data_IF_647886958285
#
_entry.id   IF_647886958285
#
_cell.length_a   1.000
_cell.length_b   1.000
_cell.length_c   1.000
_cell.angle_alpha   90.00
_cell.angle_beta   90.00
_cell.angle_gamma   90.00
#
_symmetry.space_group_name_H-M   'P 1'
#
loop_
_entity.id
_entity.type
_entity.pdbx_description
1 polymer ?
#
# COMPACT_ATOMS: atom_id res chain seq x y z
N UNK A 1 -28.62 24.77 -22.95
CA UNK A 1 -28.76 24.75 -21.49
C UNK A 1 -27.99 24.00 -20.58
N UNK A 2 -29.40 22.72 -20.50
CA UNK A 2 -29.03 21.58 -20.03
C UNK A 2 -27.45 20.50 -20.61
N UNK A 3 -27.28 20.70 -21.61
CA UNK A 3 -26.23 19.96 -22.37
C UNK A 3 -25.12 20.32 -21.82
N UNK A 4 -24.85 21.94 -21.38
CA UNK A 4 -23.45 22.49 -20.99
C UNK A 4 -23.53 22.19 -19.58
N UNK A 5 -24.62 21.86 -18.85
CA UNK A 5 -24.56 21.52 -17.09
C UNK A 5 -23.99 19.98 -17.21
N UNK A 6 -24.47 19.14 -18.35
CA UNK A 6 -24.08 17.59 -17.96
C UNK A 6 -22.89 17.66 -18.75
N UNK A 7 -22.37 18.54 -19.36
CA UNK A 7 -20.66 18.57 -20.11
C UNK A 7 -20.13 18.99 -18.94
N UNK A 8 -20.38 19.85 -18.22
CA UNK A 8 -19.52 20.38 -16.70
C UNK A 8 -19.37 19.40 -16.01
N UNK A 9 -20.24 18.78 -15.68
CA UNK A 9 -20.74 17.52 -15.29
C UNK A 9 -19.54 16.41 -14.93
N UNK A 10 -19.79 15.95 -16.27
CA UNK A 10 -18.98 15.35 -16.63
C UNK A 10 -17.16 15.39 -16.92
N UNK A 11 -17.07 16.36 -16.80
CA UNK A 11 -15.59 17.48 -16.98
C UNK A 11 -15.45 17.05 -15.58
N UNK A 12 -16.05 17.43 -14.46
CA UNK A 12 -15.68 17.29 -12.92
C UNK A 12 -15.69 16.02 -12.28
N UNK A 13 -16.21 14.82 -13.39
CA UNK A 13 -16.18 13.61 -12.99
C UNK A 13 -15.26 12.93 -13.36
N UNK A 14 -14.65 13.24 -14.76
CA UNK A 14 -13.50 12.74 -15.23
C UNK A 14 -12.19 13.44 -14.39
N UNK A 15 -12.14 14.51 -14.07
CA UNK A 15 -11.72 15.12 -13.17
C UNK A 15 -11.13 14.64 -12.28
N UNK A 16 -12.04 14.02 -11.07
CA UNK A 16 -11.75 13.39 -10.11
C UNK A 16 -11.75 11.97 -10.42
N UNK A 17 -11.48 11.38 -11.12
CA UNK A 17 -11.25 10.03 -11.87
C UNK A 17 -9.81 10.13 -11.79
N UNK A 18 -9.46 10.96 -12.50
CA UNK A 18 -7.65 11.53 -13.15
C UNK A 18 -7.15 11.84 -11.59
N UNK A 19 -7.37 12.10 -10.70
CA UNK A 19 -6.95 12.08 -9.26
C UNK A 19 -6.75 10.97 -8.31
N UNK A 20 -6.14 10.18 -9.34
CA UNK A 20 -5.52 8.39 -8.90
C UNK A 20 -4.54 8.84 -7.56
N UNK A 21 -4.46 8.17 -6.11
CA UNK A 21 -3.96 8.28 -5.32
C UNK A 21 -2.51 8.86 -5.76
N UNK A 22 -2.17 10.06 -5.48
CA UNK A 22 -0.26 10.36 -5.86
C UNK A 22 0.30 9.71 -4.70
N UNK A 23 1.31 8.96 -5.42
CA UNK A 23 2.66 8.48 -4.59
C UNK A 23 3.18 9.71 -3.64
N UNK A 24 3.53 8.87 -2.54
CA UNK A 24 3.50 9.96 -0.88
C UNK A 24 4.82 10.70 -1.03
N UNK A 25 5.00 11.62 -0.70
CA UNK A 25 6.00 12.41 -0.90
C UNK A 25 7.62 11.66 -0.92
N UNK A 26 7.32 11.15 0.74
CA UNK A 26 8.63 10.29 1.33
C UNK A 26 8.67 8.69 0.43
N UNK A 27 7.72 8.13 -0.11
CA UNK A 27 7.96 7.12 -0.79
C UNK A 27 8.57 7.29 -2.19
N UNK A 28 8.11 8.58 -3.44
CA UNK A 28 8.66 9.08 -4.39
C UNK A 28 10.27 9.29 -3.86
N UNK A 29 10.78 9.71 -2.85
CA UNK A 29 11.88 9.81 -2.71
C UNK A 29 12.89 9.01 -2.54
N UNK A 30 12.13 8.13 -1.87
CA UNK A 30 12.91 6.50 -1.53
C UNK A 30 13.37 5.84 -2.64
N UNK A 31 12.42 5.56 -3.84
CA UNK A 31 12.47 5.73 -4.72
C UNK A 31 13.20 5.48 -6.07
N UNK A 32 13.33 7.25 -6.14
CA UNK A 32 14.77 7.80 -7.29
C UNK A 32 16.22 7.69 -6.49
N UNK A 33 16.33 7.48 -4.81
CA UNK A 33 17.72 7.67 -4.73
C UNK A 33 18.55 6.41 -5.30
N UNK A 34 19.58 6.44 -5.24
CA UNK A 34 20.69 5.67 -5.80
C UNK A 34 20.73 4.75 -5.43
N UNK A 35 20.91 4.36 -4.66
CA UNK A 35 20.88 3.06 -3.98
C UNK A 35 19.99 2.18 -3.78
N UNK A 36 18.68 2.98 -4.13
CA UNK A 36 17.44 2.11 -4.69
C UNK A 36 17.60 1.50 -6.10
N UNK A 37 18.39 1.57 -6.63
CA UNK A 37 18.57 0.92 -7.77
C UNK A 37 18.86 -0.82 -8.11
N UNK A 38 17.66 -1.00 -9.12
CA UNK A 38 17.91 -2.45 -9.11
C UNK A 38 17.47 -3.24 -7.62
N UNK A 39 16.76 -2.50 -6.36
CA UNK A 39 15.95 -3.09 -5.54
C UNK A 39 14.43 -3.09 -5.96
N UNK A 40 14.20 -4.07 -5.43
CA UNK A 40 12.43 -4.35 -5.00
C UNK A 40 11.97 -3.98 -4.03
N UNK A 41 11.02 -3.35 -4.11
CA UNK A 41 10.14 -2.17 -3.14
C UNK A 41 8.88 -3.05 -3.08
N UNK A 42 8.14 -2.75 -2.16
CA UNK A 42 6.56 -3.04 -1.87
C UNK A 42 6.64 -2.25 -0.89
N UNK A 43 5.35 -1.32 -0.64
CA UNK A 43 4.21 -0.89 0.48
C UNK A 43 2.99 -1.14 0.80
N UNK A 44 2.95 -1.57 1.58
CA UNK A 44 1.24 -1.31 2.32
C UNK A 44 1.44 -0.72 3.56
N UNK A 45 0.40 0.50 3.50
CA UNK A 45 0.24 1.18 4.46
C UNK A 45 -1.33 0.67 4.69
N UNK A 46 -1.85 0.18 6.12
CA UNK A 46 -3.23 -0.19 6.67
C UNK A 46 -3.75 1.08 7.89
N UNK A 47 -4.65 0.79 7.71
CA UNK A 47 -5.42 2.29 8.83
C UNK A 47 -5.77 0.31 9.92
N UNK A 48 -5.22 0.30 11.28
CA UNK A 48 -5.16 -0.33 11.93
C UNK A 48 -6.91 -0.87 12.74
N UNK A 49 -7.61 0.11 12.80
CA UNK A 49 -8.95 0.63 13.42
C UNK A 49 -9.78 -0.28 12.28
N UNK A 50 -9.85 0.03 11.18
CA UNK A 50 -10.61 -0.10 10.09
C UNK A 50 -9.95 -0.99 9.23
N UNK A 51 -8.80 -1.77 9.60
CA UNK A 51 -7.94 -2.93 8.57
C UNK A 51 -8.11 -2.42 7.48
N UNK A 52 -8.18 -0.91 6.82
CA UNK A 52 -8.61 -0.59 5.33
C UNK A 52 -6.81 0.01 4.84
N UNK A 53 -6.80 -0.55 3.71
CA UNK A 53 -5.19 -0.27 3.09
C UNK A 53 -5.74 1.45 2.87
N UNK A 54 -5.10 2.33 3.12
CA UNK A 54 -4.74 3.86 3.00
C UNK A 54 -3.70 3.82 1.65
N UNK A 55 -2.55 3.12 1.41
CA UNK A 55 -1.99 3.25 0.78
C UNK A 55 -1.06 1.69 0.52
N UNK A 56 -1.10 1.73 -1.36
CA UNK A 56 -0.51 0.41 -1.55
C UNK A 56 0.34 0.61 -2.87
N UNK A 57 1.50 0.10 -2.71
CA UNK A 57 2.98 0.03 -3.58
C UNK A 57 3.20 -0.56 -4.43
N UNK A 58 3.15 -0.99 -5.31
CA UNK A 58 3.58 -2.57 -6.02
C UNK A 58 3.68 -4.15 -5.40
N UNK A 59 2.20 -3.97 -4.96
CA UNK A 59 1.65 -5.24 -3.76
C UNK A 59 1.71 -6.40 -4.42
N UNK A 60 1.24 -6.46 -6.16
CA UNK A 60 1.35 -7.80 -6.47
C UNK A 60 2.91 -8.58 -6.63
N UNK A 61 3.52 -7.73 -6.72
CA UNK A 61 5.05 -8.34 -6.76
C UNK A 61 5.63 -9.15 -5.48
N UNK A 62 6.50 -10.34 -6.06
CA UNK A 62 6.50 -11.51 -5.37
C UNK A 62 7.92 -10.73 -5.04
N UNK A 63 8.00 -11.31 -3.66
CA UNK A 63 9.21 -10.93 -2.27
C UNK A 63 9.64 -12.24 -1.99
N UNK A 64 10.51 -11.78 -1.56
CA UNK A 64 11.10 -13.01 -0.72
C UNK A 64 11.31 -12.19 1.00
N UNK A 65 10.34 -13.26 2.09
CA UNK A 65 10.01 -12.53 3.24
C UNK A 65 11.52 -12.81 3.80
N UNK A 66 12.61 -13.40 3.47
CA UNK A 66 13.85 -13.65 4.27
C UNK A 66 13.68 -14.25 6.14
N UNK A 67 14.43 -13.44 6.50
CA UNK A 67 14.10 -13.45 8.23
C UNK A 67 12.46 -12.58 8.55
N UNK A 68 11.74 -11.54 7.86
CA UNK A 68 10.77 -11.29 8.68
C UNK A 68 9.92 -12.47 8.17
N UNK A 69 9.72 -14.05 7.96
CA UNK A 69 9.36 -14.97 7.83
C UNK A 69 9.01 -15.39 9.15
N UNK A 70 10.37 -15.30 10.09
CA UNK A 70 10.40 -15.72 11.66
C UNK A 70 9.17 -14.99 12.40
N UNK A 71 8.57 -14.01 11.93
CA UNK A 71 7.33 -13.18 12.52
C UNK A 71 6.31 -13.68 12.20
N UNK A 72 5.91 -14.22 11.40
CA UNK A 72 4.57 -15.42 11.19
C UNK A 72 4.88 -16.82 12.02
N UNK A 73 6.02 -17.03 11.99
CA UNK A 73 6.17 -18.24 12.48
C UNK A 73 5.98 -17.81 14.07
N UNK A 74 6.88 -17.23 14.63
CA UNK A 74 6.69 -16.66 16.24
C UNK A 74 5.12 -16.54 16.36
N UNK A 75 4.41 -15.72 15.88
CA UNK A 75 3.01 -15.32 15.90
C UNK A 75 2.22 -16.54 16.19
N UNK A 76 2.58 -17.49 14.96
CA UNK A 76 1.86 -18.53 14.85
C UNK A 76 1.79 -19.82 16.30
N UNK A 77 3.07 -19.40 16.90
CA UNK A 77 3.74 -20.50 17.43
C UNK A 77 3.17 -19.65 19.09
N UNK A 78 2.84 -18.37 19.11
CA UNK A 78 2.41 -18.09 19.89
C UNK A 78 0.50 -18.44 20.67
N UNK A 79 0.07 -18.47 19.21
CA UNK A 79 -1.54 -18.39 18.92
C UNK A 79 -1.40 -20.21 19.77
N UNK A 80 -0.67 -20.81 18.90
CA UNK A 80 -1.02 -22.36 19.12
C UNK A 80 -0.33 -22.71 20.77
N UNK A 81 0.44 -22.48 20.86
CA UNK A 81 0.70 -22.93 22.17
C UNK A 81 1.09 -22.35 23.44
N UNK A 82 0.41 -20.70 23.31
CA UNK A 82 0.18 -20.12 24.00
C UNK A 82 1.80 -19.35 24.49
N UNK A 83 1.60 -18.02 25.35
CA UNK A 83 2.92 -17.21 26.70
C UNK A 83 3.98 -18.51 27.12
N UNK A 84 3.01 -18.79 28.05
CA UNK A 84 3.32 -19.90 29.08
C UNK A 84 4.08 -21.09 28.31
N UNK A 85 4.48 -21.29 27.39
CA UNK A 85 4.82 -23.07 26.64
C UNK A 85 6.49 -22.57 26.98
N UNK A 86 6.76 -23.59 27.93
CA UNK A 86 8.14 -23.87 28.04
C UNK A 86 9.01 -25.47 27.79
#
# INVERSE_FOLDING_TARGET
>A
MIQNKIVLLCLLICLHLLAGAQTPAPVKWLLQAPYMRGASFSLVVKDVQEGRTVYSYDTDRLQSPASVLKTVATATALEILGEDYR
#
